data_IF_739344613309
#
_entry.id   IF_739344613309
#
_cell.length_a   1.000
_cell.length_b   1.000
_cell.length_c   1.000
_cell.angle_alpha   90.00
_cell.angle_beta   90.00
_cell.angle_gamma   90.00
#
_symmetry.space_group_name_H-M   'P 1'
#
loop_
_entity.id
_entity.type
_entity.pdbx_description
1 polymer ?
#
# COMPACT_ATOMS: atom_id res chain seq x y z
N UNK A 1 -11.48 1.94 -9.41
CA UNK A 1 -11.95 2.55 -8.04
C UNK A 1 -11.30 4.06 -8.37
N UNK A 2 -11.79 4.82 -7.42
CA UNK A 2 -11.22 6.54 -7.55
C UNK A 2 -9.93 6.84 -6.92
N UNK A 3 -9.13 7.40 -6.75
CA UNK A 3 -7.51 7.09 -6.24
C UNK A 3 -8.17 7.22 -4.64
N UNK A 4 -9.01 8.20 -4.20
CA UNK A 4 -9.46 8.38 -3.18
C UNK A 4 -9.91 7.58 -2.01
N UNK A 5 -10.56 6.35 -3.02
CA UNK A 5 -11.09 4.67 -2.42
C UNK A 5 -9.78 4.05 -2.30
N UNK A 6 -8.75 4.07 -3.47
CA UNK A 6 -7.70 3.41 -2.88
C UNK A 6 -7.18 3.41 -1.78
N UNK A 7 -6.62 5.12 -1.35
CA UNK A 7 -6.06 5.53 -0.17
C UNK A 7 -6.87 5.30 1.08
N UNK A 8 -8.03 5.51 0.87
CA UNK A 8 -8.95 4.79 2.13
C UNK A 8 -8.96 3.64 2.31
N UNK A 9 -8.73 2.28 1.44
CA UNK A 9 -8.74 1.49 1.76
C UNK A 9 -7.17 0.91 2.18
N UNK A 10 -6.01 2.06 1.87
CA UNK A 10 -4.77 1.43 2.36
C UNK A 10 -4.89 2.04 3.75
N UNK A 11 -5.15 3.13 4.13
CA UNK A 11 -5.32 3.77 5.86
C UNK A 11 -6.17 2.38 6.63
N UNK A 12 -7.54 1.94 5.71
CA UNK A 12 -8.25 0.78 6.63
C UNK A 12 -7.46 0.02 6.69
N UNK A 13 -6.86 -0.82 5.87
CA UNK A 13 -5.41 -2.16 6.04
C UNK A 13 -4.51 -1.62 7.24
N UNK A 14 -3.76 -0.10 7.51
CA UNK A 14 -2.91 0.14 8.46
C UNK A 14 -4.27 -0.03 9.76
N UNK A 15 -5.05 0.80 9.96
CA UNK A 15 -6.20 0.69 11.28
C UNK A 15 -6.45 -0.86 11.77
N UNK A 16 -6.76 -1.43 10.83
CA UNK A 16 -6.85 -3.16 11.34
C UNK A 16 -5.56 -3.99 11.60
N UNK A 17 -4.67 -3.59 11.42
CA UNK A 17 -3.50 -4.35 11.61
C UNK A 17 -3.00 -3.30 13.01
N UNK A 18 -3.08 -2.21 13.19
CA UNK A 18 -2.50 -1.42 14.37
C UNK A 18 -3.96 -1.90 15.80
N UNK A 19 -5.14 -2.18 15.15
CA UNK A 19 -6.05 -2.00 16.60
C UNK A 19 -6.19 -3.47 16.48
N UNK A 20 -5.49 -4.56 15.99
CA UNK A 20 -5.15 -5.73 16.27
C UNK A 20 -6.53 -6.48 15.66
N UNK A 21 -7.40 -6.04 14.76
CA UNK A 21 -8.57 -6.67 13.86
C UNK A 21 -8.41 -7.76 13.06
N UNK A 22 -6.81 -7.11 11.92
CA UNK A 22 -6.37 -8.08 11.45
C UNK A 22 -4.94 -8.24 11.68
N UNK A 23 -4.71 -10.14 11.73
CA UNK A 23 -3.02 -10.39 11.95
C UNK A 23 -2.52 -10.08 10.69
N UNK A 24 -1.33 -9.81 11.02
CA UNK A 24 0.18 -9.49 9.45
C UNK A 24 -0.12 -11.11 8.93
N UNK A 25 -0.28 -12.27 9.31
CA UNK A 25 -0.13 -13.14 8.70
C UNK A 25 -1.75 -13.56 7.59
N UNK A 26 -2.66 -13.30 8.37
CA UNK A 26 -4.06 -12.95 7.56
C UNK A 26 -3.86 -12.07 6.61
N UNK A 27 -3.32 -10.27 6.68
CA UNK A 27 -3.25 -9.71 5.56
C UNK A 27 -2.12 -9.83 4.35
N UNK A 28 -1.01 -10.68 4.71
CA UNK A 28 -0.09 -11.26 4.02
C UNK A 28 -0.91 -12.29 2.98
N UNK A 29 -1.62 -13.22 3.78
CA UNK A 29 -2.29 -14.20 3.07
C UNK A 29 -2.96 -13.66 1.76
N UNK A 30 -4.18 -13.16 2.36
CA UNK A 30 -5.38 -12.33 2.16
C UNK A 30 -4.53 -11.48 0.50
N UNK A 31 -3.43 -10.79 0.57
CA UNK A 31 -2.40 -9.93 -0.12
C UNK A 31 -2.18 -10.75 -1.69
N UNK A 32 -1.29 -11.87 -1.16
CA UNK A 32 -0.77 -12.74 -2.12
C UNK A 32 -2.10 -13.41 -3.08
N UNK A 33 -3.42 -13.78 -1.90
CA UNK A 33 -4.44 -14.25 -2.95
C UNK A 33 -4.42 -12.98 -4.34
N UNK A 34 -4.91 -12.06 -3.66
CA UNK A 34 -4.92 -10.48 -4.66
C UNK A 34 -4.05 -10.57 -5.82
N UNK A 35 -2.48 -10.58 -5.65
CA UNK A 35 -1.70 -10.80 -6.02
C UNK A 35 -1.43 -11.72 -7.02
N UNK A 36 -1.78 -13.65 -6.97
CA UNK A 36 -2.02 -14.24 -7.72
C UNK A 36 -3.11 -14.14 -8.93
N UNK A 37 -4.51 -13.39 -8.41
CA UNK A 37 -5.36 -13.01 -9.13
C UNK A 37 -5.14 -11.86 -10.35
N UNK A 38 -4.25 -11.15 -9.97
CA UNK A 38 -4.14 -9.64 -11.20
C UNK A 38 -3.36 -9.59 -12.23
N UNK A 39 -2.89 -10.99 -12.62
CA UNK A 39 -2.92 -11.45 -13.91
C UNK A 39 -4.02 -11.56 -14.65
N UNK A 40 -5.07 -12.19 -13.83
CA UNK A 40 -6.73 -12.00 -14.69
C UNK A 40 -7.69 -10.95 -14.81
N UNK A 41 -6.91 -10.15 -13.58
CA UNK A 41 -7.59 -8.97 -13.59
C UNK A 41 -6.94 -7.72 -14.70
N UNK A 42 -5.70 -7.95 -15.17
CA UNK A 42 -4.95 -7.19 -16.19
C UNK A 42 -5.50 -7.01 -17.02
N UNK A 43 -6.48 -8.28 -17.78
CA UNK A 43 -7.38 -8.69 -19.05
C UNK A 43 -8.38 -7.42 -18.79
N UNK A 44 -9.60 -6.91 -18.02
CA UNK A 44 -10.24 -6.23 -17.64
C UNK A 44 -9.52 -4.57 -17.25
N UNK A 45 -8.62 -4.94 -16.59
CA UNK A 45 -8.28 -3.65 -15.47
C UNK A 45 -6.29 -3.86 -15.90
N UNK A 46 -5.96 -2.85 -17.11
CA UNK A 46 -5.22 -2.43 -17.01
C UNK A 46 -3.80 -2.49 -16.45
N UNK A 47 -4.39 -1.43 -15.47
CA UNK A 47 -3.80 -0.22 -14.31
C UNK A 47 -3.90 -1.42 -13.02
N UNK A 48 -4.18 -2.68 -12.92
CA UNK A 48 -4.72 -3.56 -11.60
C UNK A 48 -3.01 -3.42 -10.65
N UNK A 49 -1.77 -3.58 -11.15
CA UNK A 49 -0.75 -3.34 -10.70
C UNK A 49 -0.53 -1.94 -10.32
N UNK A 50 -0.58 -0.97 -10.65
CA UNK A 50 -0.92 0.68 -10.05
C UNK A 50 -1.54 0.46 -9.27
N UNK A 51 -2.85 0.19 -9.36
CA UNK A 51 -3.74 0.22 -8.28
C UNK A 51 -3.65 -0.49 -7.15
N UNK A 52 -3.06 -1.36 -6.92
CA UNK A 52 -2.18 -2.42 -5.50
C UNK A 52 -1.26 -1.67 -5.19
N UNK A 53 -0.30 -0.84 -5.84
CA UNK A 53 0.52 0.08 -5.16
C UNK A 53 0.07 1.01 -4.71
N UNK A 54 -0.83 1.54 -5.56
CA UNK A 54 -1.32 2.85 -4.62
C UNK A 54 -2.33 2.48 -2.99
N UNK A 55 -2.99 1.22 -3.06
CA UNK A 55 -2.99 0.87 -1.52
C UNK A 55 -2.26 0.45 -0.74
N UNK A 56 -0.88 0.04 -1.47
CA UNK A 56 -0.18 -0.77 -0.41
C UNK A 56 0.78 0.62 -0.08
N UNK A 57 1.21 1.66 -0.93
CA UNK A 57 1.94 2.92 -0.84
C UNK A 57 1.03 3.66 0.11
N UNK A 58 -0.19 3.88 0.26
CA UNK A 58 -1.12 4.20 1.14
C UNK A 58 -1.04 3.76 2.71
N UNK A 59 -0.88 2.18 2.50
CA UNK A 59 -0.56 1.33 3.61
C UNK A 59 0.75 1.90 4.35
N UNK A 60 1.71 1.22 3.83
CA UNK A 60 3.13 1.33 4.32
C UNK A 60 3.31 3.27 4.57
N UNK A 61 3.08 4.05 3.78
CA UNK A 61 2.95 5.85 4.13
C UNK A 61 2.50 5.97 4.99
N UNK A 62 1.37 5.06 5.57
CA UNK A 62 0.87 5.64 7.11
C UNK A 62 0.91 6.21 8.02
N UNK A 63 1.12 6.88 8.66
CA UNK A 63 2.14 7.05 10.15
C UNK A 63 1.80 6.05 11.52
N UNK A 64 1.27 5.11 11.05
CA UNK A 64 1.06 3.93 12.32
C UNK A 64 2.00 2.60 11.67
N UNK A 65 2.18 2.52 10.41
CA UNK A 65 2.49 1.75 9.77
C UNK A 65 3.88 1.16 9.78
N UNK A 66 4.06 -0.15 9.95
CA UNK A 66 5.59 -0.58 10.21
C UNK A 66 6.26 -1.30 8.08
N UNK A 67 7.10 0.11 8.49
CA UNK A 67 7.98 -0.53 6.83
C UNK A 67 8.78 -1.63 6.99
N UNK A 68 8.81 -2.41 8.13
CA UNK A 68 9.25 -3.84 8.01
C UNK A 68 8.63 -4.87 6.96
N UNK A 69 7.28 -4.71 7.05
CA UNK A 69 6.37 -5.21 6.40
C UNK A 69 6.53 -5.14 4.57
N UNK A 70 7.20 -4.47 4.21
CA UNK A 70 6.97 -4.36 2.81
C UNK A 70 7.80 -4.97 1.85
N UNK A 71 8.99 -5.78 2.55
CA UNK A 71 9.58 -6.75 2.46
C UNK A 71 9.17 -7.72 2.22
N UNK A 72 7.70 -8.44 3.10
CA UNK A 72 7.35 -9.87 3.20
C UNK A 72 5.79 -9.58 2.11
N UNK A 73 5.48 -8.29 1.80
CA UNK A 73 4.58 -8.09 0.31
C UNK A 73 5.54 -8.05 -0.42
N UNK A 74 6.80 -8.02 -0.85
CA UNK A 74 7.44 -8.30 -2.37
C UNK A 74 7.69 -9.15 -2.66
N UNK A 75 8.09 -10.05 -1.15
CA UNK A 75 7.99 -11.23 -1.39
C UNK A 75 6.99 -12.03 -1.60
N UNK A 76 5.67 -11.61 -1.90
CA UNK A 76 4.71 -12.44 -2.15
C UNK A 76 4.06 -11.89 -3.72
N UNK A 77 5.23 -11.26 -4.64
CA UNK A 77 4.98 -10.88 -6.02
C UNK A 77 6.12 -11.16 -6.54
N UNK A 78 5.31 -12.18 -7.80
CA UNK A 78 6.40 -12.26 -9.08
C UNK A 78 7.49 -11.28 -9.37
N UNK A 79 8.81 -12.02 -9.68
CA UNK A 79 10.06 -10.99 -9.35
C UNK A 79 9.77 -10.12 -10.83
N UNK A 80 9.02 -10.50 -12.07
CA UNK A 80 8.55 -9.86 -12.91
C UNK A 80 8.15 -8.70 -12.39
N UNK A 81 7.07 -8.56 -11.99
CA UNK A 81 6.22 -7.27 -11.52
C UNK A 81 6.77 -6.42 -9.69
N UNK A 82 7.81 -7.37 -9.36
CA UNK A 82 8.25 -6.99 -7.88
C UNK A 82 8.63 -5.27 -8.31
N UNK A 83 9.75 -5.15 -9.07
CA UNK A 83 9.97 -4.19 -8.92
C UNK A 83 9.38 -2.51 -9.75
N UNK A 84 8.30 -3.28 -10.31
CA UNK A 84 7.51 -2.62 -11.22
C UNK A 84 6.41 -2.07 -9.72
N UNK A 85 6.26 -3.40 -8.83
CA UNK A 85 4.97 -2.68 -7.81
C UNK A 85 5.84 -1.60 -6.63
N UNK A 86 6.67 -1.83 -6.47
CA UNK A 86 7.69 -1.35 -5.52
C UNK A 86 7.95 0.30 -6.10
N UNK A 87 8.01 0.64 -7.21
CA UNK A 87 7.92 1.93 -8.00
C UNK A 87 6.99 2.49 -7.30
N UNK A 88 5.62 1.88 -7.69
CA UNK A 88 4.51 2.68 -7.17
C UNK A 88 4.05 2.82 -5.69
N UNK A 89 4.41 1.98 -5.07
CA UNK A 89 4.84 2.19 -3.65
C UNK A 89 4.89 3.32 -3.36
N UNK A 90 6.67 3.31 -3.94
CA UNK A 90 7.34 4.71 -3.25
C UNK A 90 6.95 5.95 -3.65
N UNK A 91 6.10 5.84 -5.25
CA UNK A 91 6.02 7.02 -5.39
C UNK A 91 4.66 7.59 -4.33
N UNK A 92 4.02 6.54 -4.12
CA UNK A 92 2.45 6.81 -3.64
C UNK A 92 2.66 7.07 -2.10
N UNK A 93 3.54 6.52 -1.27
CA UNK A 93 4.11 6.96 0.07
C UNK A 93 4.67 8.01 0.23
N UNK A 94 5.52 8.35 -0.64
CA UNK A 94 6.20 9.97 -0.90
C UNK A 94 4.98 10.54 -0.61
N UNK A 95 3.79 10.84 -1.48
CA UNK A 95 2.85 11.56 -1.18
C UNK A 95 2.67 12.25 -0.04
N UNK A 96 2.84 11.10 0.99
CA UNK A 96 2.37 11.17 2.46
C UNK A 96 3.17 11.95 3.49
N UNK A 97 4.33 11.14 3.46
CA UNK A 97 5.38 12.05 4.25
C UNK A 97 5.88 13.50 4.03
N UNK A 98 4.91 14.14 2.64
CA UNK A 98 5.81 15.63 2.84
C UNK A 98 4.55 16.51 3.20
N UNK A 99 3.45 15.85 3.87
CA UNK A 99 2.17 16.54 4.87
C UNK A 99 2.30 16.74 5.88
N UNK A 100 3.52 15.99 6.80
CA UNK A 100 3.78 16.35 8.11
C UNK A 100 5.02 17.23 8.13
N UNK A 101 5.72 18.04 7.30
CA UNK A 101 6.40 18.87 7.05
C UNK A 101 5.88 19.82 7.20
N UNK A 102 4.69 20.18 6.59
CA UNK A 102 3.66 21.39 6.34
C UNK A 102 2.80 21.39 7.80
N UNK A 103 2.68 20.92 8.26
CA UNK A 103 2.04 20.71 10.00
C UNK A 103 2.92 21.25 10.64
N UNK A 104 4.08 20.70 10.73
CA UNK A 104 5.10 21.19 11.95
C UNK A 104 5.15 22.66 11.90
N UNK A 105 5.72 22.86 10.55
CA UNK A 105 5.71 24.31 10.33
C UNK A 105 4.79 25.50 10.47
N UNK A 106 3.69 24.89 10.36
CA UNK A 106 2.15 25.78 11.00
C UNK A 106 2.12 25.54 12.82
N UNK A 107 2.70 25.45 13.13
CA UNK A 107 2.35 25.32 15.03
C UNK A 107 3.82 26.02 15.48
N UNK A 108 4.89 26.67 14.53
CA UNK A 108 5.72 27.22 15.26
C UNK A 108 6.20 28.85 14.70
N UNK A 109 4.38 28.75 14.44
CA UNK A 109 4.29 30.67 13.70
C UNK A 109 3.32 31.23 14.71
#
# INVERSE_FOLDING_TARGET
AKPRARKAVGHLLDAALNEDILSTEAFLSGFKMIVEAAPDYAVDIPLIWQYIGEIIGAFIGAPTSNMSLLKPILECVPEDKSKQLFQFIMRYATEFSVKFNSFILQKQN
#
